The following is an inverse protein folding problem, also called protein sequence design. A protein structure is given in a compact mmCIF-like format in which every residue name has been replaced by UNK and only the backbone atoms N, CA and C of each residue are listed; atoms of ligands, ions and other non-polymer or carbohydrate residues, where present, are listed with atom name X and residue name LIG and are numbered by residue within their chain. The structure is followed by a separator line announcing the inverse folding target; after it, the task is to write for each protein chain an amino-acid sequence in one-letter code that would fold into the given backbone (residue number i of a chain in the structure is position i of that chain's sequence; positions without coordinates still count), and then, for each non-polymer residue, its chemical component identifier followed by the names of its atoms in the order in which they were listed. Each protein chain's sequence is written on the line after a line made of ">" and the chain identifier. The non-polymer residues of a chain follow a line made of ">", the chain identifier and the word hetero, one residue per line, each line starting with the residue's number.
data_IF_764039313709
#
_entry.id   IF_764039313709
#
_cell.length_a   1.000
_cell.length_b   1.000
_cell.length_c   1.000
_cell.angle_alpha   90.00
_cell.angle_beta   90.00
_cell.angle_gamma   90.00
#
_symmetry.space_group_name_H-M   'P 1'
#
loop_
_entity.id
_entity.type
_entity.pdbx_description
1 polymer ?
#
# COMPACT_ATOMS: atom_id res chain seq x y z
N UNK A 1 20.03 -14.65 -25.25
CA UNK A 1 19.41 -14.05 -23.90
C UNK A 1 19.49 -12.57 -24.45
N UNK A 2 18.19 -12.24 -24.67
CA UNK A 2 17.33 -11.30 -25.83
C UNK A 2 17.75 -9.41 -25.25
N UNK A 3 18.03 -8.98 -26.41
CA UNK A 3 19.11 -7.43 -26.04
C UNK A 3 17.78 -6.81 -25.80
N UNK A 4 16.22 -6.93 -25.22
CA UNK A 4 15.39 -6.31 -24.80
C UNK A 4 15.56 -5.87 -23.24
N UNK A 5 16.13 -7.14 -22.66
CA UNK A 5 16.48 -6.57 -21.29
C UNK A 5 17.53 -5.47 -21.25
N UNK A 6 18.16 -4.93 -22.09
CA UNK A 6 19.12 -3.56 -21.88
C UNK A 6 18.63 -2.69 -22.09
N UNK A 7 17.46 -2.73 -22.92
CA UNK A 7 16.66 -1.20 -22.97
C UNK A 7 15.77 -1.22 -21.80
N UNK A 8 14.99 -2.18 -21.25
CA UNK A 8 14.00 -1.84 -20.19
C UNK A 8 15.49 -1.18 -18.97
N UNK A 9 16.51 -2.48 -18.57
CA UNK A 9 17.39 -1.58 -17.72
C UNK A 9 17.97 0.09 -17.38
N UNK A 10 17.54 0.74 -18.92
CA UNK A 10 18.36 1.71 -18.77
C UNK A 10 16.99 2.73 -18.38
N UNK A 11 15.90 2.39 -19.04
CA UNK A 11 14.62 3.12 -18.46
C UNK A 11 14.29 2.91 -17.18
N UNK A 12 14.45 2.20 -16.35
CA UNK A 12 14.27 1.22 -15.03
C UNK A 12 15.23 1.62 -14.33
N UNK A 13 16.10 2.50 -14.32
CA UNK A 13 17.58 2.45 -13.31
C UNK A 13 17.03 3.89 -12.24
N UNK A 14 16.19 3.54 -11.64
CA UNK A 14 14.89 4.70 -10.49
C UNK A 14 15.86 4.04 -9.62
N UNK A 15 15.98 5.29 -8.66
CA UNK A 15 16.66 5.19 -7.62
C UNK A 15 15.73 4.67 -6.28
N UNK A 16 16.04 3.29 -5.81
CA UNK A 16 15.12 2.96 -4.99
C UNK A 16 14.46 3.56 -4.21
N UNK A 17 15.38 4.66 -3.23
CA UNK A 17 14.60 5.67 -2.43
C UNK A 17 14.20 6.60 -3.08
N UNK A 18 13.63 7.27 -3.89
CA UNK A 18 12.95 7.64 -5.06
C UNK A 18 11.63 6.65 -4.93
N UNK A 19 12.06 5.77 -5.48
CA UNK A 19 10.21 4.95 -5.47
C UNK A 19 10.15 4.05 -4.18
N UNK A 20 10.86 4.37 -3.16
CA UNK A 20 9.96 4.39 -1.53
C UNK A 20 9.46 5.25 -1.64
N UNK A 21 9.93 6.33 -1.64
CA UNK A 21 9.13 7.44 -1.44
C UNK A 21 8.29 7.44 -1.80
N UNK A 22 7.90 7.37 -3.43
CA UNK A 22 6.70 7.42 -4.40
C UNK A 22 5.69 6.69 -3.37
N UNK A 23 5.81 5.08 -3.42
CA UNK A 23 5.19 4.44 -2.58
C UNK A 23 4.45 4.97 -1.27
N UNK A 24 5.32 5.89 -0.49
CA UNK A 24 4.75 6.15 0.59
C UNK A 24 4.12 7.64 0.11
N UNK A 25 4.08 8.28 -0.31
CA UNK A 25 3.43 9.59 -1.18
C UNK A 25 2.30 9.09 -1.68
N UNK A 26 1.98 8.10 -2.70
CA UNK A 26 0.96 7.98 -3.34
C UNK A 26 0.12 7.05 -2.10
N UNK A 27 0.57 6.54 -1.19
CA UNK A 27 -0.47 5.81 0.05
C UNK A 27 -1.22 7.17 0.69
N UNK A 28 -0.57 8.12 1.05
CA UNK A 28 -0.75 9.12 1.59
C UNK A 28 -1.52 9.61 1.11
N UNK A 29 -1.88 10.18 -0.66
CA UNK A 29 -2.46 11.11 -1.18
C UNK A 29 -3.73 10.66 -1.77
N UNK A 30 -3.62 9.54 -1.44
CA UNK A 30 -4.89 8.09 -1.75
C UNK A 30 -5.47 8.70 -0.52
N UNK A 31 -5.41 8.54 0.81
CA UNK A 31 -6.03 8.44 1.83
C UNK A 31 -6.30 9.94 2.22
N UNK A 32 -5.35 10.92 1.70
CA UNK A 32 -6.38 12.36 1.93
C UNK A 32 -7.33 12.43 1.04
N UNK A 33 -7.37 12.03 -0.58
CA UNK A 33 -7.95 12.01 -1.29
C UNK A 33 -9.43 11.30 -0.90
N UNK A 34 -9.46 10.03 -0.13
CA UNK A 34 -10.68 9.78 0.18
C UNK A 34 -11.04 10.32 1.85
N UNK A 35 -10.38 10.97 2.31
CA UNK A 35 -10.68 12.01 3.55
C UNK A 35 -11.37 12.97 2.94
N UNK A 36 -11.25 13.90 1.90
CA UNK A 36 -11.60 14.89 1.12
C UNK A 36 -12.94 14.46 0.76
N UNK A 37 -13.23 13.23 -0.50
CA UNK A 37 -14.36 12.75 -0.46
C UNK A 37 -15.50 12.88 0.23
N UNK A 38 -14.76 11.96 1.58
CA UNK A 38 -16.10 11.94 2.57
C UNK A 38 -16.40 13.07 3.09
N UNK A 39 -15.15 14.14 3.43
CA UNK A 39 -15.57 15.38 4.29
C UNK A 39 -16.68 15.94 3.24
N UNK A 40 -15.98 16.23 1.76
CA UNK A 40 -17.33 17.08 0.68
C UNK A 40 -18.73 16.56 0.86
N UNK A 41 -18.79 15.29 0.95
CA UNK A 41 -20.11 14.61 0.94
C UNK A 41 -20.11 14.61 2.34
N UNK A 42 -20.01 14.55 3.15
CA UNK A 42 -20.41 15.50 4.56
C UNK A 42 -21.15 16.95 4.23
N UNK A 43 -20.48 17.94 3.41
CA UNK A 43 -20.79 19.16 3.69
C UNK A 43 -22.29 19.16 2.33
N UNK A 44 -21.77 18.38 1.63
CA UNK A 44 -23.25 18.03 0.55
C UNK A 44 -24.29 17.96 0.93
N UNK A 45 -24.98 16.90 1.87
CA UNK A 45 -25.07 16.24 2.78
C UNK A 45 -26.05 16.86 4.16
N UNK A 46 -25.18 17.79 4.28
CA UNK A 46 -25.30 18.45 5.50
C UNK A 46 -25.28 17.41 6.77
N UNK A 47 -25.11 16.11 6.69
CA UNK A 47 -24.97 15.19 7.77
C UNK A 47 -23.45 15.26 7.99
N UNK A 48 -23.46 14.99 9.52
CA UNK A 48 -21.91 14.83 10.07
C UNK A 48 -21.65 13.54 9.65
N UNK A 49 -20.48 13.26 9.57
CA UNK A 49 -19.36 12.02 9.05
C UNK A 49 -20.00 11.17 9.79
N UNK A 50 -20.36 11.23 10.88
CA UNK A 50 -20.54 9.90 11.61
C UNK A 50 -22.22 9.05 11.20
N UNK A 51 -22.73 10.27 10.94
CA UNK A 51 -24.22 9.73 10.31
C UNK A 51 -24.07 8.94 8.89
N UNK A 52 -22.56 9.53 8.09
CA UNK A 52 -22.42 8.93 6.75
C UNK A 52 -22.25 7.64 6.83
N UNK A 53 -21.45 7.41 7.92
CA UNK A 53 -20.51 6.09 8.63
C UNK A 53 -21.51 5.08 8.95
N UNK A 54 -22.56 5.41 9.25
CA UNK A 54 -23.37 5.06 10.29
C UNK A 54 -24.31 4.20 8.82
N UNK A 55 -24.93 5.41 7.99
CA UNK A 55 -25.59 5.13 6.96
C UNK A 55 -25.05 3.82 6.13
N UNK A 56 -23.70 3.93 5.84
CA UNK A 56 -22.97 3.52 4.58
C UNK A 56 -21.79 2.72 5.43
N UNK A 57 -21.79 1.14 5.44
CA UNK A 57 -21.07 0.34 5.73
C UNK A 57 -19.83 0.50 5.02
N UNK A 58 -20.14 0.26 3.58
CA UNK A 58 -18.78 0.75 3.03
C UNK A 58 -17.80 1.77 3.11
N UNK A 59 -18.39 3.23 3.02
CA UNK A 59 -17.46 4.08 3.80
C UNK A 59 -17.15 3.87 4.92
N UNK A 60 -17.35 3.03 5.63
CA UNK A 60 -16.87 2.86 6.76
C UNK A 60 -15.87 1.87 7.34
N UNK A 61 -15.85 0.62 5.97
CA UNK A 61 -14.72 -0.11 5.71
C UNK A 61 -13.55 0.78 4.77
N UNK A 62 -13.95 1.42 4.22
CA UNK A 62 -13.13 2.50 3.16
C UNK A 62 -12.10 3.01 3.96
N UNK A 63 -12.70 3.40 5.26
CA UNK A 63 -12.08 4.78 6.18
C UNK A 63 -10.99 3.89 7.42
N UNK A 64 -11.68 2.72 7.72
CA UNK A 64 -10.21 1.80 7.71
C UNK A 64 -8.94 1.76 7.13
N UNK A 65 -9.48 0.81 5.86
CA UNK A 65 -8.49 0.89 4.57
C UNK A 65 -7.56 2.19 4.77
N UNK A 66 -8.05 3.64 4.83
CA UNK A 66 -7.58 4.54 4.59
C UNK A 66 -6.39 5.16 5.81
N UNK A 67 -6.99 4.69 7.06
CA UNK A 67 -5.87 4.80 7.86
C UNK A 67 -4.89 3.40 8.09
N UNK A 68 -5.29 2.54 7.40
CA UNK A 68 -4.39 1.22 7.52
C UNK A 68 -3.03 1.82 6.63
N UNK A 69 -3.17 2.48 5.10
CA UNK A 69 -2.48 3.42 4.21
C UNK A 69 -1.68 4.08 4.91
N UNK A 70 -1.94 5.52 5.74
CA UNK A 70 -1.85 6.09 6.81
C UNK A 70 -0.67 5.39 7.40
N UNK A 71 -1.12 4.36 8.49
CA UNK A 71 -0.44 3.57 9.20
C UNK A 71 0.87 2.81 8.27
N UNK A 72 0.62 2.17 7.25
CA UNK A 72 1.70 1.41 6.59
C UNK A 72 2.48 2.90 6.06
N UNK A 73 1.72 3.83 5.71
CA UNK A 73 3.44 4.56 4.83
C UNK A 73 3.87 5.39 6.07
N UNK A 74 3.93 6.03 7.16
CA UNK A 74 3.98 5.86 8.56
C UNK A 74 5.25 5.04 8.90
N UNK A 75 4.99 3.92 8.94
CA UNK A 75 5.57 2.50 9.11
C UNK A 75 6.61 2.32 7.99
N UNK A 76 6.59 2.89 6.79
CA UNK A 76 7.44 2.83 5.85
C UNK A 76 8.59 3.87 5.70
N UNK A 77 8.18 5.26 6.24
CA UNK A 77 8.43 6.44 6.38
C UNK A 77 9.89 6.11 7.53
N UNK A 78 9.20 5.73 8.89
CA UNK A 78 10.30 5.51 9.66
C UNK A 78 11.22 4.49 9.87
N UNK A 79 11.10 3.24 8.93
CA UNK A 79 12.01 1.71 8.77
C UNK A 79 12.59 2.05 7.44
N UNK A 80 12.61 2.84 6.75
CA UNK A 80 13.05 2.74 5.11
C UNK A 80 14.30 2.37 5.20
N UNK A 81 15.59 2.17 6.18
CA UNK A 81 17.09 2.01 6.06
C UNK A 81 16.80 0.09 6.72
N UNK A 82 15.70 -0.24 7.24
CA UNK A 82 15.05 -1.80 7.71
C UNK A 82 14.86 -1.85 6.33
N UNK A 83 13.68 -1.82 5.11
CA UNK A 83 12.99 -2.16 4.82
C UNK A 83 13.80 -2.30 3.62
N UNK A 84 14.39 -1.52 2.98
CA UNK A 84 15.89 -1.85 1.94
C UNK A 84 17.48 -2.38 2.25
N UNK A 85 17.15 -3.00 3.63
CA UNK A 85 18.36 -3.77 4.45
C UNK A 85 18.73 -4.98 3.23
N UNK A 86 17.86 -5.91 2.83
CA UNK A 86 17.64 -7.45 2.50
C UNK A 86 16.63 -7.59 1.16
N UNK A 87 17.05 -8.14 0.44
CA UNK A 87 15.61 -8.39 -0.69
C UNK A 87 14.70 -9.09 -0.43
N UNK A 88 15.22 -10.42 0.43
CA UNK A 88 13.88 -10.79 1.20
C UNK A 88 12.64 -10.04 2.11
N UNK A 89 13.14 -8.89 2.68
CA UNK A 89 12.60 -8.27 3.81
C UNK A 89 11.64 -7.56 2.63
N UNK A 90 12.29 -6.44 1.60
CA UNK A 90 11.97 -6.06 0.33
C UNK A 90 10.67 -6.90 -0.08
N UNK A 91 11.14 -8.10 -0.48
CA UNK A 91 10.10 -8.68 -0.99
C UNK A 91 8.93 -9.33 -0.21
N UNK A 92 8.99 -9.47 0.71
CA UNK A 92 8.04 -9.87 1.62
C UNK A 92 6.81 -8.42 1.31
N UNK A 93 7.60 -7.18 2.04
CA UNK A 93 6.86 -6.48 2.15
C UNK A 93 6.38 -5.44 0.99
N UNK A 94 6.66 -5.54 -0.23
CA UNK A 94 6.38 -5.19 -1.31
C UNK A 94 5.17 -6.03 -2.06
N UNK A 95 5.93 -7.56 -1.97
CA UNK A 95 4.40 -8.21 -3.06
C UNK A 95 3.62 -8.30 -2.04
N UNK A 96 3.56 -8.29 -0.64
CA UNK A 96 2.09 -8.38 0.45
C UNK A 96 1.40 -6.63 -0.25
N UNK A 97 2.30 -5.76 0.09
CA UNK A 97 1.44 -4.61 -0.72
C UNK A 97 0.88 -4.27 -1.84
N UNK A 98 1.65 -5.04 -3.12
CA UNK A 98 0.73 -4.91 -4.29
C UNK A 98 -0.26 -5.99 -4.45
N UNK A 99 -0.41 -6.90 -3.37
CA UNK A 99 -1.84 -7.60 -3.52
C UNK A 99 -2.42 -7.13 -2.80
N UNK A 100 -2.56 -6.36 -1.54
CA UNK A 100 -3.33 -5.89 -1.23
C UNK A 100 -3.82 -4.96 -1.58
N UNK A 101 -3.08 -4.13 -2.17
CA UNK A 101 -3.52 -2.51 -3.18
C UNK A 101 -4.06 -2.90 -4.21
N UNK A 102 -3.66 -4.09 -4.83
CA UNK A 102 -4.75 -4.59 -6.11
C UNK A 102 -6.17 -4.54 -6.00
N UNK A 103 -5.96 -5.66 -4.45
CA UNK A 103 -7.87 -5.81 -3.96
C UNK A 103 -8.44 -4.73 -3.81
N UNK A 104 -8.02 -3.65 -3.06
CA UNK A 104 -8.60 -2.08 -2.92
C UNK A 104 -8.76 -1.30 -4.09
N UNK A 105 -8.31 -1.83 -5.59
CA UNK A 105 -7.47 -1.01 -6.83
C UNK A 105 -7.10 -0.19 -7.18
N UNK A 106 -6.63 0.51 -5.63
CA UNK A 106 -5.14 1.06 -6.03
C UNK A 106 -4.19 0.96 -6.87
N UNK A 107 -4.57 0.88 -8.47
CA UNK A 107 -3.78 0.69 -9.14
C UNK A 107 -2.47 1.45 -9.58
N UNK A 108 -2.03 2.90 -9.21
CA UNK A 108 -1.14 3.51 -9.11
C UNK A 108 -0.29 2.87 -8.12
N UNK A 109 -0.49 2.57 -6.67
CA UNK A 109 0.31 1.90 -5.95
C UNK A 109 0.65 0.55 -6.00
N UNK A 110 -0.06 -0.16 -7.17
CA UNK A 110 0.65 -1.65 -7.73
C UNK A 110 1.92 -1.52 -8.61
N UNK A 111 1.57 -0.46 -9.49
CA UNK A 111 2.66 -0.16 -10.44
C UNK A 111 3.69 0.29 -9.42
N UNK A 112 3.26 1.45 -8.61
CA UNK A 112 4.97 1.74 -7.77
C UNK A 112 5.56 0.88 -6.98
N UNK A 113 4.76 0.01 -6.16
CA UNK A 113 5.31 -1.19 -5.34
C UNK A 113 6.16 -1.74 -6.29
N UNK A 114 5.32 -2.52 -7.68
CA UNK A 114 5.82 -3.66 -8.42
C UNK A 114 7.44 -3.19 -9.35
N UNK A 115 7.35 -1.78 -9.66
CA UNK A 115 8.27 -1.57 -9.82
C UNK A 115 9.82 -1.27 -9.19
N UNK A 116 9.28 -0.86 -7.74
CA UNK A 116 10.12 -1.02 -6.45
C UNK A 116 10.61 -2.40 -6.13
N UNK A 117 9.67 -3.15 -6.46
CA UNK A 117 10.47 -4.93 -6.33
C UNK A 117 11.16 -4.92 -7.39
N UNK A 118 10.66 -5.25 -8.51
CA UNK A 118 11.63 -5.25 -9.32
C UNK A 118 13.06 -4.88 -9.77
N UNK A 119 13.12 -3.31 -8.98
CA UNK A 119 14.55 -2.61 -9.24
C UNK A 119 15.45 -3.21 -7.60
N UNK A 120 14.05 -3.44 -6.47
CA UNK A 120 14.90 -3.67 -5.87
C UNK A 120 15.80 -5.25 -4.99
N UNK A 121 14.84 -6.12 -6.31
CA UNK A 121 15.89 -7.06 -6.65
C UNK A 121 17.12 -7.53 -7.57
N UNK A 122 17.37 -5.80 -8.28
CA UNK A 122 18.84 -5.98 -8.49
C UNK A 122 19.74 -4.51 -8.05
N UNK A 123 19.08 -3.94 -6.80
CA UNK A 123 19.84 -3.09 -5.93
C UNK A 123 20.06 -3.20 -4.68
N UNK A 124 19.56 -4.32 -4.18
CA UNK A 124 19.65 -4.52 -2.87
C UNK A 124 19.91 -5.64 -2.63
N UNK A 125 21.55 -6.13 -1.68
CA UNK A 125 22.00 -6.97 -1.01
C UNK A 125 21.03 -8.33 -0.74
N UNK A 126 21.44 -9.42 -1.61
CA UNK A 126 20.64 -10.75 -1.48
C UNK A 126 20.88 -11.27 -0.19
N UNK A 127 19.82 -11.34 0.45
CA UNK A 127 19.68 -11.88 2.12
C UNK A 127 17.75 -12.65 2.28
N UNK A 128 18.44 -13.13 3.12
CA UNK A 128 16.84 -14.11 3.82
C UNK A 128 15.85 -12.80 4.56
N UNK A 129 15.13 -12.78 4.14
CA UNK A 129 14.09 -11.99 5.17
C UNK A 129 14.41 -12.07 7.27
N UNK A 130 15.33 -11.08 7.78
CA UNK A 130 14.97 -11.08 8.99
C UNK A 130 14.10 -11.41 9.91
N UNK A 131 14.06 -12.46 10.71
CA UNK A 131 12.72 -12.70 11.82
C UNK A 131 13.23 -12.00 13.00
N UNK A 132 12.35 -10.46 12.47
CA UNK A 132 12.46 -9.85 13.77
C UNK A 132 10.94 -9.12 13.85
N UNK A 133 10.85 -8.22 14.69
CA UNK A 133 9.41 -7.84 15.40
C UNK A 133 8.87 -7.25 13.76
N UNK A 134 10.15 -6.69 13.09
CA UNK A 134 9.01 -6.02 11.82
C UNK A 134 8.43 -6.75 10.82
N UNK A 135 8.99 -8.23 10.94
CA UNK A 135 8.47 -9.52 9.69
C UNK A 135 6.98 -9.84 10.71
N UNK A 136 6.75 -9.96 11.75
CA UNK A 136 5.58 -10.10 12.50
C UNK A 136 4.44 -9.13 12.28
N UNK A 137 5.33 -7.37 12.37
CA UNK A 137 4.02 -6.51 11.64
C UNK A 137 3.62 -6.48 10.82
N UNK A 138 4.40 -6.66 9.39
CA UNK A 138 4.25 -7.29 7.80
C UNK A 138 2.92 -8.05 7.86
N UNK A 139 2.77 -9.53 8.88
CA UNK A 139 2.33 -10.47 8.54
C UNK A 139 0.90 -9.50 8.74
N UNK A 140 1.29 -9.01 10.59
CA UNK A 140 -0.15 -8.08 11.32
C UNK A 140 -1.12 -7.22 9.94
N UNK A 141 -0.33 -6.77 9.81
CA UNK A 141 -0.77 -5.60 8.13
C UNK A 141 -1.05 -6.43 7.21
N UNK A 142 -0.77 -7.34 6.76
CA UNK A 142 -0.98 -8.06 6.07
C UNK A 142 -2.48 -8.68 6.33
N UNK A 143 -2.89 -9.47 7.42
CA UNK A 143 -3.79 -9.77 8.18
C UNK A 143 -5.24 -8.49 8.09
N UNK A 144 -4.88 -7.57 8.51
CA UNK A 144 -5.45 -6.32 8.87
C UNK A 144 -6.34 -5.89 7.12
N UNK A 145 -5.03 -5.89 6.23
CA UNK A 145 -6.10 -5.88 4.65
C UNK A 145 -6.46 -7.05 4.12
N UNK A 146 -6.60 -8.09 4.41
CA UNK A 146 -7.40 -9.21 3.87
C UNK A 146 -8.64 -9.00 4.99
N UNK A 147 -8.95 -8.50 5.91
CA UNK A 147 -9.76 -8.45 7.06
C UNK A 147 -10.96 -7.27 6.35
N UNK A 148 -9.96 -6.21 5.69
CA UNK A 148 -11.06 -5.15 5.46
C UNK A 148 -11.59 -5.57 3.51
N UNK A 149 -10.70 -6.34 2.99
CA UNK A 149 -11.13 -6.82 2.06
C UNK A 149 -12.08 -7.59 1.83
N UNK A 150 -12.27 -8.48 3.08
CA UNK A 150 -13.49 -9.64 3.65
C UNK A 150 -14.90 -8.74 3.83
N UNK A 151 -14.24 -7.22 4.71
CA UNK A 151 -15.83 -6.68 4.59
C UNK A 151 -16.03 -6.19 3.57
N UNK A 152 -15.51 -5.73 2.77
CA UNK A 152 -15.67 -4.78 1.44
C UNK A 152 -16.46 -5.54 0.52
N UNK A 153 -15.83 -7.00 0.35
CA UNK A 153 -16.70 -8.06 -0.67
C UNK A 153 -17.75 -8.68 0.20
N UNK A 154 -18.09 -8.59 1.29
CA UNK A 154 -19.27 -8.74 2.66
C UNK A 154 -20.33 -7.66 2.31
N UNK A 155 -19.76 -6.82 2.25
CA UNK A 155 -20.99 -5.28 2.18
C UNK A 155 -21.37 -5.46 0.74
N UNK A 156 -20.22 -5.84 -0.24
CA UNK A 156 -20.76 -5.57 -1.52
C UNK A 156 -21.79 -7.07 -1.92
N UNK A 157 -21.35 -7.85 -1.63
CA UNK A 157 -22.26 -9.35 -1.91
C UNK A 157 -23.83 -9.26 -1.11
N UNK A 158 -23.88 -8.13 -0.02
CA UNK A 158 -25.43 -8.04 0.73
C UNK A 158 -26.30 -6.94 0.12
N UNK A 159 -25.78 -5.94 -0.95
CA UNK A 159 -26.03 -4.97 -1.77
C UNK A 159 -26.65 -5.10 -2.84
#
# INVERSE_FOLDING_TARGET
>A
MHPLTHKLRKVTSFNINKLYKYNFLILLLTAIGYFAYVGLTSLMQGKPLTDILHDSPYTSVMLMVVFLNILVGYWFWLNKDYALRNTGTVRLIFITLTICQLALGNLLVVMTSGLTFFNAIQQVPDGKAERSLTSYAIVGVAASYVICVGLILLVLSRS
#
